data_IF_815408865762
#
_entry.id   IF_815408865762
#
_cell.length_a   1.000
_cell.length_b   1.000
_cell.length_c   1.000
_cell.angle_alpha   90.00
_cell.angle_beta   90.00
_cell.angle_gamma   90.00
#
_symmetry.space_group_name_H-M   'P 1'
#
loop_
_entity.id
_entity.type
_entity.pdbx_description
1 polymer ?
#
# COMPACT_ATOMS: atom_id res chain seq x y z
N UNK A 1 -18.18 -23.10 -8.68
CA UNK A 1 -17.68 -23.40 -7.17
C UNK A 1 -16.42 -22.42 -6.46
N UNK A 2 -15.82 -22.41 -5.50
CA UNK A 2 -14.81 -21.72 -5.04
C UNK A 2 -13.38 -22.85 -5.90
N UNK A 3 -13.41 -23.77 -6.12
CA UNK A 3 -12.41 -24.49 -6.48
C UNK A 3 -12.58 -23.81 -8.07
N UNK A 4 -13.78 -23.68 -8.83
CA UNK A 4 -13.78 -23.42 -10.33
C UNK A 4 -12.74 -21.93 -10.38
N UNK A 5 -13.06 -21.40 -9.66
CA UNK A 5 -12.87 -19.84 -9.46
C UNK A 5 -10.80 -20.05 -9.06
N UNK A 6 -10.75 -20.51 -8.35
CA UNK A 6 -9.13 -20.70 -8.00
C UNK A 6 -8.62 -21.79 -9.34
N UNK A 7 -8.94 -22.91 -9.90
CA UNK A 7 -8.55 -23.53 -10.65
C UNK A 7 -8.47 -22.33 -12.02
N UNK A 8 -9.51 -21.42 -12.64
CA UNK A 8 -9.57 -20.57 -13.38
C UNK A 8 -8.00 -19.37 -13.43
N UNK A 9 -8.00 -18.95 -11.81
CA UNK A 9 -7.02 -18.40 -11.87
C UNK A 9 -5.53 -19.02 -11.60
N UNK A 10 -5.63 -19.96 -11.53
CA UNK A 10 -4.55 -20.88 -11.39
C UNK A 10 -3.62 -21.25 -13.43
N UNK A 11 -5.14 -21.33 -13.83
CA UNK A 11 -5.06 -21.81 -15.45
C UNK A 11 -4.61 -20.44 -15.62
N UNK A 12 -4.92 -19.37 -15.55
CA UNK A 12 -4.54 -18.12 -16.00
C UNK A 12 -3.20 -17.25 -16.01
N UNK A 13 -2.92 -17.78 -14.63
CA UNK A 13 -1.38 -17.62 -14.29
C UNK A 13 -0.48 -18.13 -14.85
N UNK A 14 -0.69 -19.93 -15.41
CA UNK A 14 0.17 -20.71 -16.14
C UNK A 14 0.25 -20.17 -17.48
N UNK A 15 -0.66 -19.88 -17.82
CA UNK A 15 -1.07 -19.77 -19.59
C UNK A 15 -0.16 -18.18 -19.45
N UNK A 16 0.04 -17.18 -18.77
CA UNK A 16 0.68 -16.05 -18.46
C UNK A 16 2.45 -16.53 -18.91
N UNK A 17 2.53 -16.78 -17.62
CA UNK A 17 4.27 -17.61 -17.36
C UNK A 17 4.66 -18.43 -18.94
N UNK A 18 3.63 -18.75 -19.17
CA UNK A 18 3.79 -19.91 -20.59
C UNK A 18 3.88 -18.91 -21.79
N UNK A 19 3.40 -17.50 -21.98
CA UNK A 19 2.90 -16.67 -22.88
C UNK A 19 4.25 -16.27 -22.59
N UNK A 20 4.95 -15.59 -21.71
CA UNK A 20 6.26 -14.74 -21.90
C UNK A 20 7.02 -15.87 -21.79
N UNK A 21 7.16 -17.06 -21.11
CA UNK A 21 8.56 -18.38 -21.93
C UNK A 21 8.49 -18.07 -23.30
N UNK A 22 7.12 -18.36 -24.27
CA UNK A 22 7.17 -18.21 -25.57
C UNK A 22 7.96 -17.00 -25.96
N UNK A 23 7.25 -16.06 -25.94
CA UNK A 23 7.94 -14.58 -26.28
C UNK A 23 9.32 -14.63 -25.73
N UNK A 24 10.13 -14.84 -24.93
CA UNK A 24 11.28 -14.82 -24.47
C UNK A 24 12.23 -15.72 -25.60
N UNK A 25 11.73 -17.12 -25.61
CA UNK A 25 12.49 -17.63 -26.86
C UNK A 25 12.50 -17.76 -27.93
N UNK A 26 10.89 -16.73 -29.17
CA UNK A 26 10.93 -16.10 -29.73
C UNK A 26 11.82 -15.39 -30.22
N UNK A 27 12.39 -14.54 -28.86
CA UNK A 27 13.03 -12.90 -29.08
C UNK A 27 14.67 -13.60 -28.79
N UNK A 28 14.76 -14.38 -28.66
CA UNK A 28 15.83 -15.15 -27.91
C UNK A 28 17.02 -14.93 -26.74
N UNK A 29 15.84 -14.25 -26.17
CA UNK A 29 16.01 -13.98 -24.34
C UNK A 29 16.38 -15.73 -23.61
N UNK A 30 17.51 -15.83 -23.04
CA UNK A 30 18.22 -16.69 -22.60
C UNK A 30 18.60 -16.90 -21.20
N UNK A 31 18.19 -18.13 -20.41
CA UNK A 31 18.85 -18.31 -18.97
C UNK A 31 20.08 -17.73 -18.65
N UNK A 32 20.50 -16.97 -18.01
CA UNK A 32 21.82 -16.28 -17.50
C UNK A 32 22.30 -16.69 -15.79
N UNK A 33 23.48 -16.28 -15.22
CA UNK A 33 23.87 -17.11 -14.03
C UNK A 33 23.21 -16.42 -12.87
N UNK A 34 22.28 -15.19 -13.80
CA UNK A 34 21.61 -14.51 -12.18
C UNK A 34 20.26 -15.27 -12.04
N UNK A 35 19.65 -15.66 -12.85
CA UNK A 35 18.48 -16.48 -12.55
C UNK A 35 19.19 -17.43 -11.92
N UNK A 36 20.33 -18.21 -12.60
CA UNK A 36 20.45 -19.87 -11.57
C UNK A 36 21.16 -19.64 -10.43
N UNK A 37 21.46 -18.10 -10.20
CA UNK A 37 21.34 -18.13 -8.64
C UNK A 37 20.49 -17.97 -8.20
N UNK A 38 19.62 -17.24 -8.43
CA UNK A 38 17.85 -16.84 -8.04
C UNK A 38 17.79 -18.68 -7.59
N UNK A 39 17.45 -19.37 -8.62
CA UNK A 39 17.04 -20.35 -8.71
C UNK A 39 17.77 -21.43 -7.16
N UNK A 40 19.19 -21.72 -6.94
CA UNK A 40 19.68 -21.97 -6.05
C UNK A 40 19.40 -21.58 -4.94
N UNK A 41 19.31 -20.11 -4.65
CA UNK A 41 19.02 -19.88 -3.44
C UNK A 41 17.31 -19.80 -3.60
N UNK A 42 16.43 -19.89 -4.06
CA UNK A 42 15.26 -20.60 -3.89
C UNK A 42 15.17 -22.17 -3.18
N UNK A 43 15.54 -23.04 -3.96
CA UNK A 43 15.99 -24.77 -3.69
C UNK A 43 16.94 -24.69 -2.46
N UNK A 44 17.73 -23.51 -1.97
CA UNK A 44 18.47 -23.48 -0.21
C UNK A 44 17.21 -23.10 0.23
N UNK A 45 16.38 -22.01 -0.15
CA UNK A 45 15.44 -21.72 1.10
C UNK A 45 14.42 -22.89 1.62
N UNK A 46 13.95 -23.43 -0.05
CA UNK A 46 13.23 -24.29 0.30
C UNK A 46 13.49 -25.74 1.43
N UNK A 47 15.09 -26.37 0.99
CA UNK A 47 15.21 -27.11 1.93
C UNK A 47 15.48 -26.70 3.27
N UNK A 48 15.82 -25.44 3.59
CA UNK A 48 15.86 -24.60 5.25
C UNK A 48 15.11 -24.88 5.26
N UNK A 49 13.57 -24.54 5.04
CA UNK A 49 12.39 -24.20 5.51
C UNK A 49 12.09 -25.69 6.07
N UNK A 50 12.64 -26.47 5.10
CA UNK A 50 11.77 -27.93 5.32
C UNK A 50 12.85 -28.67 6.73
N UNK A 51 13.96 -27.91 6.64
CA UNK A 51 14.57 -28.47 8.02
C UNK A 51 14.19 -27.77 9.47
N UNK A 52 13.96 -27.04 9.00
CA UNK A 52 13.51 -26.12 10.28
C UNK A 52 12.27 -26.57 10.67
N UNK A 53 11.08 -27.28 9.88
CA UNK A 53 9.65 -27.60 10.49
C UNK A 53 9.98 -29.29 10.57
N UNK A 54 11.37 -29.42 10.86
CA UNK A 54 11.82 -30.80 10.72
C UNK A 54 11.22 -32.30 9.63
N UNK A 55 10.35 -31.62 8.56
CA UNK A 55 10.75 -32.03 7.64
C UNK A 55 11.79 -32.52 6.20
N UNK A 56 11.27 -33.54 5.91
CA UNK A 56 11.97 -33.63 4.19
C UNK A 56 11.43 -33.21 3.39
N UNK A 57 12.24 -32.38 2.36
CA UNK A 57 12.03 -31.08 1.58
C UNK A 57 11.00 -32.20 0.91
N UNK A 58 10.64 -33.03 0.50
CA UNK A 58 9.28 -34.10 0.00
C UNK A 58 7.93 -33.97 0.85
N UNK A 59 8.81 -34.31 2.06
CA UNK A 59 7.09 -33.86 2.71
C UNK A 59 6.60 -32.53 3.26
N UNK A 60 7.48 -31.18 2.94
CA UNK A 60 7.20 -30.35 2.71
C UNK A 60 6.87 -29.68 2.01
N UNK A 61 7.09 -30.26 0.54
CA UNK A 61 6.27 -30.24 -0.65
C UNK A 61 4.69 -30.43 -0.52
N UNK A 62 4.78 -31.84 -0.12
CA UNK A 62 3.42 -32.23 -0.18
C UNK A 62 2.21 -32.05 0.78
N UNK A 63 3.08 -31.36 1.95
CA UNK A 63 2.21 -30.31 2.99
C UNK A 63 1.58 -29.03 2.43
N UNK A 64 2.48 -28.55 1.69
CA UNK A 64 2.12 -26.94 0.97
C UNK A 64 1.55 -26.88 -0.13
N UNK A 65 2.13 -27.94 -1.18
CA UNK A 65 1.21 -28.07 -2.67
C UNK A 65 0.89 -29.39 -2.99
N UNK A 66 -0.02 -30.03 -1.91
CA UNK A 66 -0.10 -31.75 -2.35
C UNK A 66 0.76 -32.16 -2.62
N UNK A 67 0.19 -34.00 -2.57
CA UNK A 67 1.14 -35.26 -2.39
C UNK A 67 1.54 -35.25 -4.04
N UNK A 68 1.72 -34.56 -4.84
CA UNK A 68 1.76 -35.00 -6.12
C UNK A 68 3.16 -34.28 -6.57
N UNK A 69 3.35 -32.79 -5.88
CA UNK A 69 4.51 -32.10 -5.70
C UNK A 69 6.04 -32.85 -5.99
N UNK A 70 6.56 -32.60 -6.37
CA UNK A 70 7.98 -32.88 -6.10
C UNK A 70 9.18 -32.10 -6.57
N UNK A 71 9.89 -32.02 -6.09
CA UNK A 71 11.19 -31.05 -6.07
C UNK A 71 11.38 -30.64 -7.08
N UNK A 72 11.40 -31.77 -8.79
CA UNK A 72 12.17 -31.61 -9.84
C UNK A 72 10.69 -30.74 -10.32
N UNK A 73 9.55 -31.14 -9.72
CA UNK A 73 8.30 -30.14 -10.56
C UNK A 73 8.53 -28.69 -10.04
N UNK A 74 8.70 -28.66 -8.70
CA UNK A 74 9.04 -27.36 -8.01
C UNK A 74 9.93 -26.66 -8.50
N UNK A 75 11.09 -27.22 -9.00
CA UNK A 75 12.59 -26.63 -9.54
C UNK A 75 11.80 -26.17 -11.28
N UNK A 76 11.22 -26.79 -11.66
CA UNK A 76 11.55 -26.85 -13.13
C UNK A 76 9.82 -25.32 -13.10
N UNK A 77 9.22 -25.44 -12.64
CA UNK A 77 8.23 -24.10 -12.23
C UNK A 77 8.62 -23.03 -11.60
N UNK A 78 9.33 -23.40 -10.80
CA UNK A 78 10.46 -21.57 -10.25
C UNK A 78 11.06 -21.61 -11.66
N UNK A 79 11.96 -22.48 -12.71
CA UNK A 79 13.03 -22.09 -13.37
C UNK A 79 11.32 -21.21 -14.55
N UNK A 80 10.40 -21.73 -15.25
CA UNK A 80 10.02 -21.25 -15.66
C UNK A 80 9.33 -19.77 -15.72
N UNK A 81 9.28 -19.78 -14.52
CA UNK A 81 8.83 -18.14 -13.73
C UNK A 81 9.76 -17.18 -13.94
N UNK A 82 11.01 -17.58 -13.13
CA UNK A 82 12.24 -17.04 -13.50
C UNK A 82 12.40 -16.25 -14.56
N UNK A 83 12.92 -17.15 -15.70
CA UNK A 83 12.98 -17.00 -17.33
C UNK A 83 11.68 -15.38 -17.79
N UNK A 84 10.14 -16.28 -16.92
CA UNK A 84 9.08 -15.18 -17.08
C UNK A 84 9.61 -13.96 -16.88
N UNK A 85 9.86 -13.78 -15.54
CA UNK A 85 9.63 -12.19 -14.54
C UNK A 85 10.71 -11.68 -15.21
N UNK A 86 12.22 -12.40 -15.72
CA UNK A 86 13.19 -11.64 -15.95
C UNK A 86 13.86 -11.43 -17.39
N UNK A 87 12.49 -11.95 -18.02
CA UNK A 87 12.06 -11.42 -19.50
C UNK A 87 11.06 -10.08 -19.49
N UNK A 88 10.13 -10.49 -18.54
CA UNK A 88 8.80 -9.26 -18.85
C UNK A 88 9.92 -7.75 -17.87
N UNK A 89 10.30 -8.18 -17.17
CA UNK A 89 11.62 -6.63 -16.27
C UNK A 89 12.33 -6.24 -17.75
N UNK A 90 13.33 -7.33 -18.82
CA UNK A 90 14.31 -7.08 -20.09
C UNK A 90 12.84 -6.16 -20.75
N UNK A 91 11.91 -6.89 -20.85
CA UNK A 91 11.21 -6.32 -22.16
C UNK A 91 10.39 -4.80 -21.37
N UNK A 92 10.38 -4.48 -20.07
CA UNK A 92 9.46 -3.53 -19.44
C UNK A 92 11.14 -2.18 -19.51
N UNK A 93 11.95 -2.77 -19.44
CA UNK A 93 13.37 -1.59 -19.28
C UNK A 93 13.60 -1.12 -20.92
N UNK A 94 13.39 -2.02 -21.66
CA UNK A 94 13.37 -1.81 -23.25
C UNK A 94 12.54 -0.66 -23.92
N UNK A 95 11.77 -0.58 -23.45
CA UNK A 95 10.61 0.15 -23.58
C UNK A 95 10.88 1.75 -23.55
N UNK A 96 10.18 2.58 -24.55
CA UNK A 96 11.10 3.99 -24.44
C UNK A 96 9.82 4.85 -25.14
N UNK A 97 9.48 6.07 -24.46
CA UNK A 97 7.82 6.69 -24.72
C UNK A 97 8.76 8.05 -25.44
N UNK A 98 8.33 9.03 -26.44
CA UNK A 98 8.43 9.72 -26.95
C UNK A 98 7.63 10.85 -25.46
N UNK A 99 7.81 12.61 -25.57
CA UNK A 99 7.13 13.52 -24.36
C UNK A 99 5.73 13.25 -24.48
N UNK A 100 5.60 13.35 -25.86
CA UNK A 100 4.07 13.43 -26.42
C UNK A 100 3.33 12.35 -26.29
N UNK A 101 3.96 10.89 -26.16
CA UNK A 101 3.00 9.92 -25.64
C UNK A 101 3.33 9.94 -24.23
N UNK A 102 4.27 10.83 -23.37
CA UNK A 102 4.08 10.63 -21.85
C UNK A 102 2.74 11.61 -21.68
N UNK A 103 2.69 12.91 -21.91
CA UNK A 103 1.94 13.74 -22.12
C UNK A 103 0.57 13.47 -22.17
N UNK A 104 0.22 12.56 -23.25
CA UNK A 104 -0.99 11.77 -24.11
C UNK A 104 -1.61 10.94 -22.58
N UNK A 105 -0.82 10.07 -21.70
CA UNK A 105 -1.11 9.22 -21.20
C UNK A 105 -1.18 10.17 -19.71
N UNK A 106 -0.54 11.04 -19.18
CA UNK A 106 -0.91 12.20 -18.22
C UNK A 106 -1.85 12.76 -18.40
N UNK A 107 -2.09 13.52 -19.55
CA UNK A 107 -3.67 13.91 -19.57
C UNK A 107 -5.13 12.69 -19.99
N UNK A 108 -4.95 11.36 -20.28
CA UNK A 108 -5.70 10.21 -20.13
C UNK A 108 -5.86 10.32 -18.50
N UNK A 109 -5.40 10.16 -17.85
CA UNK A 109 -5.55 9.97 -15.81
C UNK A 109 -4.72 10.91 -15.24
N UNK A 110 -4.70 12.39 -15.06
CA UNK A 110 -4.56 13.64 -14.15
C UNK A 110 -4.64 12.95 -13.09
N UNK A 111 -5.50 12.77 -12.25
CA UNK A 111 -5.59 11.57 -11.01
C UNK A 111 -4.49 11.06 -10.70
N UNK A 112 -4.11 10.46 -11.14
CA UNK A 112 -3.27 9.15 -11.09
C UNK A 112 -1.85 9.83 -10.30
N UNK A 113 -1.64 11.02 -11.53
CA UNK A 113 -0.33 11.87 -11.54
C UNK A 113 -0.29 13.02 -10.86
N UNK A 114 -1.45 13.87 -10.25
CA UNK A 114 -1.10 14.91 -9.71
C UNK A 114 -1.10 15.13 -8.56
N UNK A 115 -0.74 15.62 -7.92
CA UNK A 115 -0.57 15.75 -6.06
C UNK A 115 -1.26 17.06 -5.33
N UNK A 116 -1.89 16.99 -4.38
CA UNK A 116 -2.62 18.05 -3.94
C UNK A 116 -2.07 18.64 -2.65
N UNK A 117 -2.06 20.06 -2.39
CA UNK A 117 -1.51 20.74 -1.31
C UNK A 117 -3.00 20.86 -0.69
N UNK A 118 -3.22 20.25 0.56
CA UNK A 118 -4.70 20.60 1.60
C UNK A 118 -4.40 20.53 2.78
N UNK A 119 -5.32 21.03 3.52
CA UNK A 119 -5.33 21.28 5.19
C UNK A 119 -6.57 19.96 5.33
N UNK A 120 -6.76 19.13 6.08
CA UNK A 120 -7.98 19.27 6.84
C UNK A 120 -8.17 18.69 8.34
N UNK A 121 -9.23 18.91 9.10
CA UNK A 121 -9.45 17.93 10.18
C UNK A 121 -10.98 16.85 10.13
N UNK A 122 -10.09 15.87 10.54
CA UNK A 122 -10.74 15.01 10.58
C UNK A 122 -11.82 14.73 12.03
N UNK A 123 -12.99 14.78 12.45
CA UNK A 123 -13.72 15.11 13.52
C UNK A 123 -14.33 13.69 13.37
N UNK A 124 -14.32 13.06 14.86
CA UNK A 124 -14.60 11.70 14.79
C UNK A 124 -15.92 11.72 15.07
N UNK A 125 -17.34 10.53 14.52
CA UNK A 125 -18.20 10.66 14.68
C UNK A 125 -18.39 9.54 15.25
N UNK A 126 -17.51 8.23 15.22
CA UNK A 126 -17.95 7.11 16.35
C UNK A 126 -18.43 6.91 17.34
N UNK A 127 -19.49 6.29 18.09
CA UNK A 127 -20.20 5.82 18.70
C UNK A 127 -19.38 5.08 20.11
N UNK A 128 -18.93 5.47 20.65
CA UNK A 128 -18.49 4.60 21.76
C UNK A 128 -18.94 3.26 22.43
N UNK A 129 -17.90 2.13 21.93
CA UNK A 129 -18.04 0.99 21.96
C UNK A 129 -18.12 0.36 23.60
N UNK A 130 -17.75 1.40 24.49
CA UNK A 130 -17.75 1.09 25.82
C UNK A 130 -18.30 1.67 26.73
N UNK A 131 -18.96 1.34 28.26
CA UNK A 131 -19.24 2.21 29.06
C UNK A 131 -18.14 2.80 29.83
N UNK A 132 -18.21 3.68 30.91
CA UNK A 132 -17.38 4.07 31.80
C UNK A 132 -16.50 3.25 32.70
N UNK A 133 -16.83 2.13 32.89
CA UNK A 133 -15.88 1.23 33.51
C UNK A 133 -14.83 0.55 32.57
N UNK A 134 -15.12 0.58 31.35
CA UNK A 134 -14.13 -0.18 30.23
C UNK A 134 -14.77 -1.21 29.69
N UNK A 135 -16.37 -1.66 30.25
CA UNK A 135 -16.83 -2.80 29.23
C UNK A 135 -17.57 -2.86 27.62
N UNK A 136 -17.08 -3.25 27.16
CA UNK A 136 -17.86 -3.76 26.00
C UNK A 136 -19.68 -3.70 26.09
N UNK A 137 -20.29 -2.64 25.27
CA UNK A 137 -21.42 -2.24 25.15
C UNK A 137 -22.32 -2.33 23.72
N UNK A 138 -23.32 -2.84 23.32
CA UNK A 138 -23.61 -3.02 21.96
C UNK A 138 -24.15 -1.30 21.49
N UNK A 139 -23.39 -1.25 20.77
CA UNK A 139 -23.83 0.13 19.57
C UNK A 139 -24.99 0.01 18.43
N UNK A 140 -26.23 1.01 19.25
CA UNK A 140 -27.22 1.00 18.52
C UNK A 140 -26.99 2.07 17.46
N UNK A 141 -28.38 1.82 16.94
CA UNK A 141 -28.04 3.08 15.44
C UNK A 141 -28.92 4.45 16.07
N UNK A 142 -29.38 4.55 17.09
CA UNK A 142 -29.60 5.71 17.63
C UNK A 142 -28.30 6.66 18.34
N UNK A 143 -27.46 5.78 18.84
CA UNK A 143 -26.17 6.05 19.25
C UNK A 143 -24.91 6.69 18.24
N UNK A 144 -25.20 5.75 17.16
CA UNK A 144 -24.04 6.31 16.11
C UNK A 144 -24.61 7.32 15.63
N UNK A 145 -26.18 8.04 15.36
CA UNK A 145 -26.83 9.08 14.76
C UNK A 145 -26.56 9.92 15.64
N UNK A 146 -26.96 9.84 17.09
CA UNK A 146 -25.78 11.03 17.99
C UNK A 146 -24.61 11.02 18.05
N UNK A 147 -23.61 10.38 17.73
CA UNK A 147 -22.40 10.40 17.80
C UNK A 147 -21.90 11.45 16.70
N UNK A 148 -22.51 10.62 15.19
CA UNK A 148 -22.52 11.78 14.38
C UNK A 148 -22.91 13.29 14.31
N UNK A 149 -23.87 13.39 15.14
CA UNK A 149 -24.55 14.57 14.94
C UNK A 149 -23.69 15.56 15.95
N UNK A 150 -23.30 15.31 17.36
CA UNK A 150 -22.28 16.17 17.85
C UNK A 150 -21.05 15.87 16.66
N UNK A 151 -20.10 15.49 16.44
CA UNK A 151 -19.24 15.18 15.14
C UNK A 151 -19.53 16.64 14.26
N UNK A 152 -20.67 16.13 13.66
CA UNK A 152 -21.20 17.38 12.78
C UNK A 152 -21.16 18.88 13.11
N UNK A 153 -21.46 18.93 14.32
CA UNK A 153 -21.59 20.10 15.31
C UNK A 153 -20.24 21.11 15.34
N UNK A 154 -19.14 20.31 15.73
CA UNK A 154 -17.91 20.37 16.22
C UNK A 154 -17.33 20.66 14.99
N UNK A 155 -17.32 19.72 13.72
CA UNK A 155 -17.01 19.92 12.70
C UNK A 155 -17.35 21.78 11.90
N UNK A 156 -18.99 21.79 12.25
CA UNK A 156 -19.55 23.40 11.89
C UNK A 156 -18.99 24.24 12.16
N UNK A 157 -18.21 24.40 14.20
CA UNK A 157 -17.49 25.06 14.74
C UNK A 157 -16.30 25.36 14.60
N UNK A 158 -15.65 24.72 13.99
CA UNK A 158 -13.97 24.45 13.61
C UNK A 158 -14.03 24.94 11.97
N UNK A 159 -15.56 25.05 10.86
CA UNK A 159 -15.80 25.73 10.00
C UNK A 159 -15.47 26.77 10.28
N UNK A 160 -16.69 27.12 10.95
CA UNK A 160 -17.03 28.52 11.09
C UNK A 160 -15.93 29.24 12.27
N UNK A 161 -14.91 28.95 12.84
CA UNK A 161 -13.74 29.41 13.36
C UNK A 161 -12.93 29.68 12.19
N UNK A 162 -12.94 28.65 11.31
CA UNK A 162 -11.37 28.82 9.85
C UNK A 162 -12.03 29.93 9.27
N UNK A 163 -13.35 30.24 9.27
CA UNK A 163 -13.85 31.48 7.92
C UNK A 163 -14.08 32.66 8.57
N UNK A 164 -13.80 32.70 10.05
CA UNK A 164 -13.62 34.15 10.41
C UNK A 164 -12.26 34.42 10.85
N UNK A 165 -11.13 33.71 10.46
CA UNK A 165 -9.54 34.09 10.10
C UNK A 165 -9.11 33.40 10.78
N UNK A 166 -9.57 32.37 11.69
CA UNK A 166 -8.85 31.27 12.57
C UNK A 166 -8.02 30.51 11.54
N UNK A 167 -6.44 30.07 12.21
CA UNK A 167 -6.11 29.16 11.85
C UNK A 167 -6.79 27.63 10.95
N UNK A 168 -6.47 26.65 10.48
CA UNK A 168 -7.51 25.36 10.58
C UNK A 168 -6.83 24.63 11.73
N UNK A 169 -5.85 24.67 12.13
CA UNK A 169 -4.90 24.21 13.20
C UNK A 169 -5.39 24.65 13.98
N UNK A 170 -5.56 25.70 14.30
CA UNK A 170 -5.39 26.43 15.87
C UNK A 170 -7.26 26.06 16.67
N UNK A 171 -8.19 25.97 14.56
CA UNK A 171 -9.18 26.06 15.48
C UNK A 171 -9.91 24.51 15.37
N UNK A 172 -9.17 23.70 15.58
CA UNK A 172 -9.36 22.01 15.49
C UNK A 172 -8.59 22.10 17.24
N UNK A 173 -7.44 22.75 17.51
CA UNK A 173 -6.91 22.51 18.31
C UNK A 173 -7.90 22.57 20.22
N UNK A 174 -8.93 23.00 19.65
CA UNK A 174 -9.95 23.29 21.03
C UNK A 174 -10.86 22.35 21.06
N UNK A 175 -10.61 21.12 20.09
CA UNK A 175 -11.17 20.04 20.13
C UNK A 175 -10.12 18.76 20.01
N UNK A 176 -9.53 19.09 20.57
CA UNK A 176 -8.23 18.04 20.46
C UNK A 176 -8.49 16.46 20.60
N UNK A 177 -9.77 16.38 22.01
CA UNK A 177 -10.16 15.12 21.58
C UNK A 177 -10.82 14.08 20.66
N UNK A 178 -11.92 14.91 19.92
CA UNK A 178 -12.51 14.26 19.01
C UNK A 178 -12.50 14.98 17.53
N UNK A 179 -10.99 16.17 17.17
CA UNK A 179 -10.69 16.31 15.98
C UNK A 179 -9.30 16.31 16.29
N UNK A 180 -8.72 16.05 14.34
CA UNK A 180 -7.07 15.78 14.80
C UNK A 180 -6.97 16.32 13.30
N UNK A 181 -5.97 17.58 13.38
CA UNK A 181 -5.92 18.57 11.91
C UNK A 181 -4.57 17.57 11.34
N UNK A 182 -4.82 17.48 10.14
CA UNK A 182 -3.42 17.15 9.24
C UNK A 182 -3.17 18.24 8.44
N UNK A 183 -1.97 18.17 8.08
CA UNK A 183 -1.68 18.91 6.66
C UNK A 183 -0.87 17.88 5.27
N UNK A 184 -1.06 18.16 3.92
CA UNK A 184 0.41 17.44 3.28
C UNK A 184 -0.11 18.57 1.93
N UNK A 185 1.01 18.60 1.31
CA UNK A 185 1.66 19.02 0.17
C UNK A 185 1.47 18.20 -0.93
N UNK A 186 1.68 16.83 -0.59
CA UNK A 186 1.80 15.77 -1.78
C UNK A 186 0.54 14.69 -1.31
N UNK A 187 -0.68 14.89 -1.14
CA UNK A 187 -1.98 14.21 -1.29
C UNK A 187 -2.26 13.75 -2.43
N UNK A 188 -2.21 12.17 -2.50
CA UNK A 188 -2.62 11.49 -3.45
C UNK A 188 -3.97 11.24 -3.60
N UNK A 189 -4.53 11.26 -4.89
CA UNK A 189 -5.69 10.08 -4.87
C UNK A 189 -6.06 9.69 -4.42
N UNK A 190 -7.47 8.96 -3.45
CA UNK A 190 -7.90 8.40 -3.37
C UNK A 190 -9.80 7.93 -3.21
N UNK A 191 -10.13 7.11 -3.17
CA UNK A 191 -11.59 6.64 -3.69
C UNK A 191 -12.23 6.93 -2.33
N UNK A 192 -11.74 8.10 -1.46
CA UNK A 192 -12.21 8.55 0.12
C UNK A 192 -13.25 9.56 -0.46
N UNK A 193 -14.26 9.94 0.01
CA UNK A 193 -15.01 11.60 0.39
C UNK A 193 -14.16 12.88 -0.01
N UNK A 194 -12.84 12.16 1.26
CA UNK A 194 -12.14 13.61 1.27
C UNK A 194 -10.86 13.48 -0.32
N UNK A 195 -10.88 12.41 -0.87
CA UNK A 195 -9.83 12.42 -1.97
C UNK A 195 -10.92 12.69 -3.30
N UNK A 196 -11.98 12.51 -3.31
CA UNK A 196 -13.10 12.79 -4.61
C UNK A 196 -12.93 14.25 -4.09
N UNK A 197 -13.67 14.67 -3.35
CA UNK A 197 -13.55 16.41 -3.35
C UNK A 197 -12.16 16.97 -3.57
N UNK A 198 -11.30 16.68 -2.93
CA UNK A 198 -9.96 17.43 -3.37
C UNK A 198 -9.67 17.21 -5.03
N UNK A 199 -10.13 16.20 -5.56
CA UNK A 199 -9.37 16.11 -6.85
C UNK A 199 -10.80 16.45 -8.07
N UNK A 200 -11.86 17.12 -7.61
CA UNK A 200 -12.77 17.89 -8.28
C UNK A 200 -11.73 18.97 -9.26
N UNK A 201 -12.23 18.68 -10.37
CA UNK A 201 -11.67 19.67 -11.26
C UNK A 201 -11.94 21.07 -10.99
N UNK A 202 -13.39 21.33 -10.53
CA UNK A 202 -13.55 22.42 -10.23
C UNK A 202 -13.31 23.06 -9.09
N UNK A 203 -12.33 22.71 -8.65
CA UNK A 203 -11.69 23.04 -7.03
C UNK A 203 -10.57 24.35 -7.55
N UNK A 204 -10.67 25.58 -6.43
CA UNK A 204 -9.94 26.49 -6.43
C UNK A 204 -9.06 26.37 -5.49
N UNK A 205 -7.89 27.49 -5.49
CA UNK A 205 -6.95 27.66 -4.57
C UNK A 205 -7.74 28.74 -2.98
N UNK A 206 -7.69 27.84 -2.00
CA UNK A 206 -8.48 28.42 -0.67
C UNK A 206 -9.70 27.55 -0.83
N UNK A 207 -10.51 26.91 -1.83
CA UNK A 207 -11.75 26.09 -1.42
C UNK A 207 -11.46 25.62 -0.13
N UNK A 208 -13.02 25.73 0.42
CA UNK A 208 -12.86 24.80 1.44
C UNK A 208 -14.43 24.28 2.00
N UNK A 209 -14.80 23.02 2.71
CA UNK A 209 -16.08 22.55 2.65
C UNK A 209 -16.01 21.46 4.07
N UNK A 210 -17.04 21.21 5.21
CA UNK A 210 -17.59 20.28 5.59
C UNK A 210 -17.97 19.25 4.90
N UNK A 211 -17.19 17.88 4.98
CA UNK A 211 -17.67 16.61 4.43
C UNK A 211 -18.10 15.81 5.34
N UNK A 212 -19.17 14.92 4.82
CA UNK A 212 -19.39 13.81 5.76
C UNK A 212 -19.13 12.25 4.92
N UNK A 213 -18.64 11.76 5.86
CA UNK A 213 -17.89 10.59 5.77
C UNK A 213 -18.97 9.18 6.41
N UNK A 214 -20.01 9.09 6.23
CA UNK A 214 -20.83 8.06 6.65
C UNK A 214 -20.24 6.81 6.86
N UNK A 215 -19.31 6.44 6.24
CA UNK A 215 -19.40 4.98 6.13
C UNK A 215 -18.12 4.94 7.25
N UNK A 216 -16.96 5.70 7.41
CA UNK A 216 -16.06 5.83 8.48
C UNK A 216 -16.27 6.75 9.37
N UNK A 217 -17.90 6.67 9.58
CA UNK A 217 -18.34 7.24 10.81
C UNK A 217 -17.09 8.69 10.98
N UNK A 218 -17.19 9.99 10.45
CA UNK A 218 -16.39 10.91 10.60
C UNK A 218 -16.62 12.54 9.62
N UNK A 219 -16.57 13.60 10.13
CA UNK A 219 -16.44 14.44 9.20
C UNK A 219 -15.16 14.89 9.18
N UNK A 220 -15.38 16.04 7.72
CA UNK A 220 -13.96 16.60 7.36
C UNK A 220 -14.13 18.19 7.12
N UNK A 221 -12.88 18.73 7.91
CA UNK A 221 -13.25 20.06 7.60
C UNK A 221 -12.24 20.39 6.30
N UNK A 222 -12.25 20.52 5.44
CA UNK A 222 -11.45 20.72 4.17
C UNK A 222 -11.04 21.91 3.79
N UNK A 223 -9.54 22.29 2.96
CA UNK A 223 -9.12 23.58 2.69
C UNK A 223 -8.19 22.74 1.54
N UNK A 224 -8.41 23.03 0.01
CA UNK A 224 -7.75 22.92 -0.94
C UNK A 224 -6.48 24.40 -1.01
N UNK A 225 -5.35 23.80 -1.09
CA UNK A 225 -4.59 25.33 -1.44
C UNK A 225 -3.86 24.75 -3.16
N UNK A 226 -4.10 23.74 -3.74
CA UNK A 226 -3.50 23.46 -5.02
C UNK A 226 -3.53 22.60 -5.60
N UNK A 227 -3.89 21.96 -6.56
CA UNK A 227 -3.07 20.74 -7.39
C UNK A 227 -1.89 20.84 -8.07
N UNK A 228 -0.73 19.81 -8.47
CA UNK A 228 0.20 20.17 -9.64
C UNK A 228 0.58 18.67 -9.93
N UNK A 229 1.32 18.82 -10.96
CA UNK A 229 1.72 17.30 -11.33
C UNK A 229 2.70 17.10 -10.46
N UNK A 230 2.65 15.96 -9.95
CA UNK A 230 3.88 15.50 -9.31
C UNK A 230 5.27 15.35 -10.64
N UNK A 231 5.80 16.14 -10.47
CA UNK A 231 7.44 16.19 -11.50
C UNK A 231 8.22 16.44 -10.43
N UNK A 232 9.25 15.14 -10.46
CA UNK A 232 10.69 14.91 -9.97
C UNK A 232 11.76 14.28 -10.15
N UNK A 233 12.99 14.58 -10.38
CA UNK A 233 13.91 14.34 -10.86
C UNK A 233 14.25 12.91 -10.22
N UNK A 234 14.08 11.79 -11.08
CA UNK A 234 14.48 10.50 -10.65
C UNK A 234 15.88 10.17 -10.76
N UNK A 235 16.85 9.83 -9.62
CA UNK A 235 18.41 9.71 -9.51
C UNK A 235 18.59 7.92 -8.88
N UNK A 236 19.25 7.96 -9.89
CA UNK A 236 19.67 6.05 -10.37
C UNK A 236 21.07 5.74 -8.94
N UNK A 237 20.45 5.31 -7.75
CA UNK A 237 21.45 5.17 -6.51
C UNK A 237 21.80 4.06 -6.71
N UNK A 238 22.71 3.34 -6.18
CA UNK A 238 23.28 2.15 -5.50
C UNK A 238 23.73 2.39 -4.13
N UNK A 239 23.54 1.10 -3.14
CA UNK A 239 23.78 1.04 -1.48
C UNK A 239 24.26 -0.01 -1.39
N UNK A 240 25.24 -0.02 -0.87
CA UNK A 240 25.52 -1.62 0.46
C UNK A 240 25.06 -1.67 1.61
N UNK A 241 24.10 -2.26 2.27
CA UNK A 241 23.78 -2.66 3.25
C UNK A 241 24.41 -3.60 4.35
N UNK A 242 25.16 -2.67 5.07
CA UNK A 242 26.05 -3.74 5.95
C UNK A 242 25.23 -3.93 7.47
N UNK A 243 24.18 -5.02 7.41
CA UNK A 243 23.95 -5.10 8.59
C UNK A 243 24.79 -6.39 9.57
N UNK A 244 25.21 -5.56 10.66
CA UNK A 244 25.88 -6.15 11.63
C UNK A 244 25.16 -7.41 12.21
N UNK A 245 25.91 -8.80 12.84
CA UNK A 245 24.82 -9.59 13.12
C UNK A 245 24.61 -9.09 14.85
N UNK A 246 23.39 -9.83 14.73
CA UNK A 246 22.99 -9.35 15.79
C UNK A 246 23.78 -9.60 17.29
N UNK A 247 23.98 -9.12 18.32
CA UNK A 247 24.19 -9.73 19.69
C UNK A 247 24.17 -10.71 20.32
N UNK A 248 24.64 -11.66 20.57
CA UNK A 248 24.04 -12.76 21.39
C UNK A 248 23.66 -12.21 22.81
N UNK A 249 24.58 -10.99 23.42
CA UNK A 249 24.25 -11.02 24.54
C UNK A 249 23.07 -10.20 24.61
N UNK A 250 22.51 -10.00 25.90
CA UNK A 250 21.36 -9.59 26.51
C UNK A 250 21.73 -7.77 26.66
N UNK A 251 21.51 -7.16 26.49
CA UNK A 251 21.67 -5.23 27.42
C UNK A 251 22.13 -5.66 29.01
N UNK A 252 21.92 -6.96 29.68
CA UNK A 252 22.35 -6.82 31.28
C UNK A 252 23.47 -7.56 31.03
N UNK A 253 23.61 -8.27 29.90
CA UNK A 253 25.15 -8.89 29.81
C UNK A 253 26.68 -8.08 29.82
N UNK A 254 27.84 -8.36 30.74
CA UNK A 254 28.61 -7.71 30.69
C UNK A 254 29.31 -7.77 29.02
N UNK A 255 29.84 -7.06 28.74
CA UNK A 255 30.11 -6.89 27.13
C UNK A 255 29.51 -6.48 26.40
N UNK A 256 28.04 -6.36 26.62
CA UNK A 256 26.80 -5.99 25.22
C UNK A 256 27.33 -4.85 24.66
N UNK A 257 27.96 -4.09 24.82
CA UNK A 257 27.96 -2.51 24.45
C UNK A 257 29.51 -2.70 23.57
N UNK A 258 30.14 -3.76 23.91
CA UNK A 258 31.62 -4.17 22.81
C UNK A 258 30.88 -4.66 22.14
N UNK A 259 30.19 -5.85 21.76
CA UNK A 259 29.55 -5.98 21.08
C UNK A 259 28.51 -5.86 20.13
N UNK A 260 28.08 -4.93 19.88
CA UNK A 260 26.64 -3.62 19.20
C UNK A 260 27.77 -2.72 18.69
#
# INVERSE_FOLDING_TARGET
TWYDYFADKALEQLAGVQAMNAAAEAEGFTWNDEMQADLDDTMESLASAASTYGYTEKQYLGLIYGSTMTRSIYEEQTRRSLLATAYLQSYQDSLTYSTDELEAAYQEDRTAYDLVDCAYVRVNGAAADTDEEGNSIEVTDEMKAEAMAAAKTTADAIYAAYKAGTSLEDAAAEYESTATYASSDSFSYSSSVLGEWLYDDARQAGDSAVLEDSDSSNYYVVVFNGRSRNEYNTVNVRHILIQPEASELSEDDEGYEDDV
#
